data_IF_599147969786
#
_entry.id   IF_599147969786
#
_cell.length_a   1.000
_cell.length_b   1.000
_cell.length_c   1.000
_cell.angle_alpha   90.00
_cell.angle_beta   90.00
_cell.angle_gamma   90.00
#
_symmetry.space_group_name_H-M   'P 1'
#
loop_
_entity.id
_entity.type
_entity.pdbx_description
1 polymer ?
#
# COMPACT_ATOMS: atom_id res chain seq x y z
N UNK A 1 -17.16 -9.92 9.47
CA UNK A 1 -16.20 -8.89 8.94
C UNK A 1 -16.25 -9.19 7.19
N UNK A 2 -16.93 -8.12 6.28
CA UNK A 2 -16.97 -8.10 5.03
C UNK A 2 -15.75 -7.47 4.48
N UNK A 3 -14.73 -7.96 4.93
CA UNK A 3 -13.02 -7.59 4.85
C UNK A 3 -13.05 -6.98 3.03
N UNK A 4 -13.42 -6.26 2.96
CA UNK A 4 -13.32 -6.06 0.98
C UNK A 4 -11.83 -5.41 0.62
N UNK A 5 -11.14 -5.42 0.34
CA UNK A 5 -10.26 -4.34 -0.20
C UNK A 5 -10.65 -3.79 -1.44
N UNK A 6 -9.99 -1.70 -1.68
CA UNK A 6 -10.65 -1.44 -2.28
C UNK A 6 -10.05 -1.65 -3.71
N UNK A 7 -9.51 -2.81 -4.01
CA UNK A 7 -9.00 -2.66 -5.44
C UNK A 7 -9.54 -4.15 -6.02
N UNK A 8 -9.70 -4.29 -7.50
CA UNK A 8 -10.51 -5.51 -7.77
C UNK A 8 -9.66 -6.77 -7.36
N UNK A 9 -10.01 -7.86 -7.53
CA UNK A 9 -9.24 -8.81 -6.76
C UNK A 9 -8.39 -9.30 -8.21
N UNK A 10 -8.78 -8.74 -9.45
CA UNK A 10 -8.25 -9.10 -11.23
C UNK A 10 -6.75 -8.53 -10.90
N UNK A 11 -6.52 -7.06 -10.22
CA UNK A 11 -5.30 -6.58 -10.14
C UNK A 11 -4.54 -7.53 -9.06
N UNK A 12 -4.87 -7.82 -8.31
CA UNK A 12 -4.22 -9.19 -7.25
C UNK A 12 -3.95 -10.30 -7.74
N UNK A 13 -4.57 -10.84 -8.66
CA UNK A 13 -4.01 -11.48 -9.16
C UNK A 13 -2.92 -11.26 -10.19
N UNK A 14 -3.37 -10.71 -10.83
CA UNK A 14 -1.92 -9.86 -12.04
C UNK A 14 -0.54 -9.91 -11.46
N UNK A 15 -0.84 -8.90 -10.36
CA UNK A 15 0.51 -9.02 -8.85
C UNK A 15 0.79 -10.06 -9.11
N UNK A 16 0.53 -10.96 -8.21
CA UNK A 16 0.83 -12.01 -8.21
C UNK A 16 1.06 -13.00 -9.24
N UNK A 17 0.54 -13.28 -10.45
CA UNK A 17 0.97 -14.15 -11.63
C UNK A 17 2.34 -13.24 -12.12
N UNK A 18 2.24 -11.65 -12.18
CA UNK A 18 3.53 -11.44 -12.69
C UNK A 18 4.91 -11.91 -12.29
N UNK A 19 5.01 -12.26 -11.11
CA UNK A 19 6.56 -12.34 -10.06
C UNK A 19 6.55 -13.62 -10.29
N UNK A 20 5.35 -14.52 -9.92
CA UNK A 20 5.36 -16.08 -9.70
C UNK A 20 4.94 -17.15 -11.05
N UNK A 21 4.76 -16.86 -11.80
CA UNK A 21 4.21 -17.57 -12.94
C UNK A 21 2.97 -18.34 -12.83
N UNK A 22 2.86 -18.39 -11.52
CA UNK A 22 1.41 -19.57 -10.78
C UNK A 22 0.53 -19.23 -10.95
N UNK A 23 -0.72 -20.17 -10.96
CA UNK A 23 -2.11 -19.78 -10.59
C UNK A 23 -2.53 -19.29 -9.20
N UNK A 24 -3.27 -18.08 -9.12
CA UNK A 24 -3.45 -17.77 -7.93
C UNK A 24 -4.91 -17.58 -8.05
N UNK A 25 -4.58 -18.27 -6.40
CA UNK A 25 -6.88 -17.72 -6.04
C UNK A 25 -7.00 -16.89 -5.68
N UNK A 26 -8.54 -16.64 -5.85
CA UNK A 26 -9.11 -15.25 -5.36
C UNK A 26 -9.13 -15.04 -3.85
N UNK A 27 -9.03 -15.92 -2.84
CA UNK A 27 -8.24 -15.23 -1.61
C UNK A 27 -6.55 -14.92 -1.69
N UNK A 28 -5.93 -15.74 -1.66
CA UNK A 28 -4.37 -14.85 -1.89
C UNK A 28 -4.54 -14.26 -3.08
N UNK A 29 -5.12 -13.82 -4.04
CA UNK A 29 -5.26 -12.06 -4.59
C UNK A 29 -5.93 -11.41 -3.62
N UNK A 30 -6.90 -11.20 -2.84
CA UNK A 30 -7.47 -10.49 -1.97
C UNK A 30 -6.22 -10.23 -0.66
N UNK A 31 -5.64 -11.38 -0.64
CA UNK A 31 -5.17 -10.81 0.76
C UNK A 31 -3.67 -9.93 -0.04
N UNK A 32 -3.17 -10.60 -0.92
CA UNK A 32 -1.80 -9.03 -0.94
C UNK A 32 -2.52 -7.48 -1.11
N UNK A 33 -3.35 -7.54 -1.64
CA UNK A 33 -4.36 -6.29 -2.11
C UNK A 33 -4.35 -5.28 -0.79
N UNK A 34 -4.92 -6.19 0.24
CA UNK A 34 -5.28 -5.60 1.96
C UNK A 34 -3.94 -5.04 2.67
N UNK A 35 -2.31 -6.25 2.39
CA UNK A 35 -1.43 -6.39 2.77
C UNK A 35 -0.62 -5.03 2.23
N UNK A 36 -0.84 -5.21 1.05
CA UNK A 36 -0.48 -3.70 0.52
C UNK A 36 -1.26 -2.45 0.84
N UNK A 37 -2.19 -2.67 1.09
CA UNK A 37 -3.51 -1.11 0.94
C UNK A 37 -2.87 -0.50 2.74
N UNK A 38 -2.75 -1.91 4.25
CA UNK A 38 -2.32 -1.36 5.06
C UNK A 38 -1.24 -0.71 5.20
N UNK A 39 -0.05 -1.11 4.36
CA UNK A 39 1.02 -0.70 4.82
C UNK A 39 1.01 0.28 3.74
N UNK A 40 0.28 0.84 2.80
CA UNK A 40 0.66 2.05 2.09
C UNK A 40 -0.40 3.50 3.30
N UNK A 41 -1.62 2.58 3.83
CA UNK A 41 -1.71 3.83 4.86
C UNK A 41 -0.95 3.99 5.85
N UNK A 42 -0.12 2.90 6.46
CA UNK A 42 0.98 3.73 7.61
C UNK A 42 2.10 4.46 6.78
N UNK A 43 2.59 4.35 5.59
CA UNK A 43 3.30 5.15 4.67
C UNK A 43 2.41 7.03 5.39
N UNK A 44 1.15 6.63 4.38
CA UNK A 44 0.70 7.67 3.78
C UNK A 44 0.46 8.79 5.28
N UNK A 45 0.42 8.08 6.33
CA UNK A 45 0.07 8.64 7.67
C UNK A 45 1.54 9.48 8.39
N UNK A 46 2.38 8.53 7.98
CA UNK A 46 3.69 9.21 8.32
C UNK A 46 4.08 9.99 7.12
N UNK A 47 4.09 10.06 5.95
CA UNK A 47 4.10 11.51 4.85
C UNK A 47 3.39 12.79 5.79
N UNK A 48 1.96 12.43 5.72
CA UNK A 48 1.91 12.91 6.61
C UNK A 48 1.83 14.29 7.61
N UNK A 49 3.07 13.71 8.57
CA UNK A 49 3.10 13.83 9.92
C UNK A 49 4.59 14.78 9.43
N UNK A 50 4.97 13.84 8.41
CA UNK A 50 6.43 14.64 8.13
C UNK A 50 5.72 16.17 7.70
N UNK A 51 5.12 16.18 6.85
CA UNK A 51 4.25 17.20 6.10
C UNK A 51 4.19 18.50 6.99
N UNK A 52 3.29 18.25 7.83
CA UNK A 52 2.97 18.38 9.19
C UNK A 52 4.41 18.89 9.88
N UNK A 53 4.88 18.71 10.28
CA UNK A 53 6.15 19.08 10.99
C UNK A 53 7.16 19.89 10.57
N UNK A 54 7.13 20.08 9.34
CA UNK A 54 7.26 20.84 8.54
C UNK A 54 6.46 22.50 7.53
N UNK A 55 5.56 22.38 8.86
CA UNK A 55 4.70 23.23 8.27
C UNK A 55 4.09 23.71 6.86
N UNK A 56 3.32 22.66 6.32
CA UNK A 56 2.92 22.13 5.47
C UNK A 56 1.81 21.59 4.99
N UNK A 57 0.92 21.91 4.35
CA UNK A 57 -0.26 21.24 4.29
C UNK A 57 -0.16 20.17 3.37
N UNK A 58 0.79 20.01 2.09
CA UNK A 58 0.39 19.72 0.91
C UNK A 58 2.04 18.49 1.30
N UNK A 59 1.62 17.56 0.99
CA UNK A 59 2.44 16.18 1.27
C UNK A 59 3.39 16.04 -0.32
N UNK A 60 4.47 16.29 0.04
CA UNK A 60 5.61 16.31 -1.06
C UNK A 60 6.44 14.86 -1.62
N UNK A 61 7.12 14.63 -2.70
CA UNK A 61 7.72 13.31 -2.75
C UNK A 61 8.86 12.84 -1.49
N UNK A 62 9.68 14.10 -1.04
CA UNK A 62 10.38 14.05 -0.53
C UNK A 62 10.02 12.86 1.30
N UNK A 63 8.81 13.68 1.56
CA UNK A 63 8.01 13.20 2.78
C UNK A 63 7.88 11.96 2.83
N UNK A 64 6.97 11.50 1.67
CA UNK A 64 7.13 9.88 1.04
C UNK A 64 8.71 9.12 1.24
N UNK A 65 9.36 9.18 0.96
CA UNK A 65 10.77 8.82 0.06
C UNK A 65 11.12 9.04 2.13
N UNK A 66 11.46 9.68 2.97
CA UNK A 66 11.30 9.75 4.10
C UNK A 66 10.91 9.12 4.72
N UNK A 67 8.51 8.79 4.81
CA UNK A 67 7.97 7.70 5.45
C UNK A 67 8.66 5.91 5.13
N UNK A 68 8.42 5.89 3.38
CA UNK A 68 9.80 4.93 3.17
C UNK A 68 10.95 4.26 3.99
N UNK A 69 11.58 5.19 4.17
CA UNK A 69 13.14 5.29 5.32
C UNK A 69 12.99 4.61 6.72
N UNK A 70 11.39 5.26 7.25
CA UNK A 70 11.19 5.17 8.59
C UNK A 70 10.33 3.60 8.55
N UNK A 71 9.91 3.38 7.74
CA UNK A 71 9.39 1.81 7.83
C UNK A 71 10.09 0.44 7.28
N UNK A 72 11.13 1.19 7.34
CA UNK A 72 12.59 -0.26 6.82
C UNK A 72 13.17 -0.61 7.33
#
# INVERSE_FOLDING_TARGET
MTNTTQFSTSIGKRTIKSESNMRVSKPAANKILRVTEEYCEEIAETAIQIAENQGRETVRREDIRQALRQHR
#
